data_IF_978146590115
#
_entry.id   IF_978146590115
#
_cell.length_a   1.000
_cell.length_b   1.000
_cell.length_c   1.000
_cell.angle_alpha   90.00
_cell.angle_beta   90.00
_cell.angle_gamma   90.00
#
_symmetry.space_group_name_H-M   'P 1'
#
loop_
_entity.id
_entity.type
_entity.pdbx_description
1 polymer ?
#
# COMPACT_ATOMS: atom_id res chain seq x y z
N UNK A 1 -30.41 5.93 -50.15
CA UNK A 1 -30.71 6.85 -49.59
C UNK A 1 -31.27 6.44 -48.31
N UNK A 2 -30.81 6.89 -47.21
CA UNK A 2 -31.31 5.61 -45.76
C UNK A 2 -30.49 5.02 -45.16
N UNK A 3 -29.68 5.69 -43.96
CA UNK A 3 -29.21 6.65 -42.92
C UNK A 3 -28.25 6.24 -41.90
N UNK A 4 -27.52 6.92 -42.19
CA UNK A 4 -26.16 6.70 -40.81
C UNK A 4 -26.69 7.76 -39.80
N UNK A 5 -27.37 7.05 -38.33
CA UNK A 5 -27.33 7.28 -37.55
C UNK A 5 -26.15 7.24 -36.95
N UNK A 6 -25.22 8.38 -36.90
CA UNK A 6 -24.12 8.22 -35.92
C UNK A 6 -24.72 8.48 -34.66
N UNK A 7 -24.15 7.65 -33.87
CA UNK A 7 -24.53 7.73 -32.06
C UNK A 7 -23.98 9.08 -31.77
N UNK A 8 -24.28 10.74 -31.15
CA UNK A 8 -23.43 11.26 -30.45
C UNK A 8 -22.99 10.85 -29.00
N UNK A 9 -21.81 10.89 -28.94
CA UNK A 9 -21.32 10.87 -27.51
C UNK A 9 -21.85 11.66 -26.38
N UNK A 10 -22.35 11.59 -25.69
CA UNK A 10 -23.43 12.15 -24.48
C UNK A 10 -22.22 12.44 -23.40
N UNK A 11 -21.46 13.34 -23.65
CA UNK A 11 -20.58 14.36 -22.60
C UNK A 11 -21.34 14.27 -21.19
N UNK A 12 -21.41 13.69 -19.99
CA UNK A 12 -21.92 13.51 -19.04
C UNK A 12 -21.22 15.07 -18.48
N UNK A 13 -21.81 15.98 -18.64
CA UNK A 13 -21.21 16.86 -17.59
C UNK A 13 -21.67 16.98 -16.39
N UNK A 14 -20.33 16.26 -15.29
CA UNK A 14 -21.03 16.08 -13.69
C UNK A 14 -20.50 17.37 -13.37
N UNK A 15 -21.60 18.36 -13.28
CA UNK A 15 -21.38 18.99 -12.22
C UNK A 15 -20.86 19.08 -11.19
N UNK A 16 -19.60 19.13 -10.63
CA UNK A 16 -19.01 19.28 -9.21
C UNK A 16 -18.93 20.82 -9.25
N UNK A 17 -19.87 21.53 -8.54
CA UNK A 17 -19.45 22.70 -7.81
C UNK A 17 -18.49 22.64 -6.98
N UNK A 18 -17.38 23.01 -7.52
CA UNK A 18 -16.27 23.36 -7.14
C UNK A 18 -16.42 24.03 -6.08
N UNK A 19 -16.08 24.53 -4.41
CA UNK A 19 -16.42 25.25 -3.81
C UNK A 19 -14.87 25.74 -3.56
N UNK A 20 -15.22 27.09 -4.19
CA UNK A 20 -13.85 27.86 -4.01
C UNK A 20 -13.32 28.44 -2.83
N UNK A 21 -13.31 27.55 -1.97
CA UNK A 21 -11.92 27.36 -0.77
C UNK A 21 -10.72 27.13 -0.44
N UNK A 22 -9.78 27.50 -0.90
CA UNK A 22 -8.34 27.51 -0.56
C UNK A 22 -8.09 26.47 0.67
N UNK A 23 -6.83 26.01 -0.07
CA UNK A 23 -5.98 25.95 0.90
C UNK A 23 -4.67 25.91 0.31
N UNK A 24 -4.06 26.64 0.88
CA UNK A 24 -2.25 26.47 0.71
C UNK A 24 -2.06 25.21 1.57
N UNK A 25 -1.12 24.58 0.10
CA UNK A 25 -0.74 22.97 0.59
C UNK A 25 0.38 22.65 1.37
N UNK A 26 0.90 22.56 2.21
CA UNK A 26 2.11 22.41 2.64
C UNK A 26 2.33 21.10 2.78
N UNK A 27 3.27 20.51 1.58
CA UNK A 27 3.44 19.34 1.46
C UNK A 27 4.99 19.53 1.58
N UNK A 28 5.09 18.56 2.78
CA UNK A 28 6.02 17.59 2.69
C UNK A 28 6.74 16.69 1.60
N UNK A 29 8.00 16.64 1.52
CA UNK A 29 8.59 16.26 0.19
C UNK A 29 8.66 15.13 0.64
N UNK A 30 7.80 13.81 0.52
CA UNK A 30 8.16 12.85 0.31
C UNK A 30 8.76 12.20 -0.43
N UNK A 31 9.89 11.99 0.04
CA UNK A 31 10.79 11.10 -0.56
C UNK A 31 10.61 9.76 -1.14
N UNK A 32 10.21 9.30 -2.72
CA UNK A 32 9.81 8.33 -2.96
C UNK A 32 10.45 7.44 -1.72
N UNK A 33 9.62 6.48 -1.17
CA UNK A 33 9.82 5.67 -0.32
C UNK A 33 10.62 4.43 -1.13
N UNK A 34 12.00 4.50 -0.49
CA UNK A 34 12.80 3.45 -0.92
C UNK A 34 12.41 2.01 -0.30
N UNK A 35 12.17 1.36 -1.04
CA UNK A 35 11.52 -0.08 -0.72
C UNK A 35 11.88 -0.62 0.33
N UNK A 36 13.28 -0.49 0.81
CA UNK A 36 14.14 -0.94 1.67
C UNK A 36 14.47 -0.68 3.29
N UNK A 37 13.60 0.28 3.41
CA UNK A 37 13.94 1.00 5.04
C UNK A 37 12.01 1.39 5.27
N UNK A 38 11.62 0.81 5.82
CA UNK A 38 9.68 1.03 5.94
C UNK A 38 10.18 1.54 7.37
N UNK A 39 11.27 1.76 8.34
CA UNK A 39 11.18 2.72 9.44
C UNK A 39 11.82 4.45 9.45
N UNK A 40 12.20 4.81 8.47
CA UNK A 40 13.26 6.10 8.90
C UNK A 40 12.34 7.26 7.68
N UNK A 41 11.66 8.02 8.50
CA UNK A 41 11.32 9.01 8.76
C UNK A 41 12.52 9.80 8.92
N UNK A 42 12.76 11.31 8.34
CA UNK A 42 14.06 11.99 8.83
C UNK A 42 13.43 12.00 10.37
N UNK A 43 14.54 11.58 10.79
CA UNK A 43 14.42 12.08 12.79
C UNK A 43 14.93 13.70 12.51
N UNK A 44 14.23 13.78 13.88
CA UNK A 44 14.22 15.76 13.72
C UNK A 44 15.59 15.81 14.11
N UNK A 45 16.83 15.17 14.76
CA UNK A 45 18.07 15.12 14.63
C UNK A 45 19.01 15.47 13.55
N UNK A 46 18.66 15.44 12.54
CA UNK A 46 18.99 16.35 11.25
C UNK A 46 18.67 17.26 11.32
N UNK A 47 19.54 18.49 11.15
CA UNK A 47 19.78 19.56 11.04
C UNK A 47 19.26 20.40 9.79
N UNK A 48 19.53 19.61 8.64
CA UNK A 48 18.90 19.39 7.17
C UNK A 48 17.67 18.88 6.71
N UNK A 49 16.76 18.88 7.73
CA UNK A 49 15.52 18.48 7.55
C UNK A 49 14.51 20.28 6.87
N UNK A 50 14.23 19.81 5.60
CA UNK A 50 13.20 21.03 5.33
C UNK A 50 12.02 20.52 4.71
N UNK A 51 11.26 21.77 5.42
CA UNK A 51 9.84 21.62 4.96
C UNK A 51 9.44 22.73 3.96
N UNK A 52 8.97 21.89 3.08
CA UNK A 52 8.71 22.95 1.47
C UNK A 52 6.60 23.26 1.45
N UNK A 53 6.66 24.58 2.00
CA UNK A 53 5.00 25.24 1.84
C UNK A 53 4.77 25.24 0.50
N UNK A 54 3.80 25.04 -0.43
CA UNK A 54 3.49 25.15 -1.83
C UNK A 54 1.96 25.71 -1.89
N UNK A 55 1.93 26.80 -2.83
CA UNK A 55 0.88 27.90 -2.88
C UNK A 55 0.27 27.79 -4.24
N UNK A 56 -0.62 27.73 -5.10
CA UNK A 56 -0.77 27.73 -6.30
C UNK A 56 -1.43 29.12 -6.36
N UNK A 57 -0.65 29.52 -7.93
CA UNK A 57 -0.75 30.70 -8.40
C UNK A 57 -2.10 30.64 -9.18
N UNK A 58 -3.04 31.74 -9.46
CA UNK A 58 -4.59 31.39 -9.88
C UNK A 58 -4.61 32.85 -10.82
N UNK A 59 -4.75 32.88 -12.18
CA UNK A 59 -4.92 33.75 -13.09
C UNK A 59 -5.96 33.64 -13.54
N UNK A 60 -7.09 34.95 -13.60
CA UNK A 60 -8.18 34.88 -14.16
C UNK A 60 -8.88 36.44 -13.60
N UNK A 61 -9.72 36.79 -14.57
CA UNK A 61 -10.86 37.82 -13.93
C UNK A 61 -12.10 37.49 -13.35
N UNK A 62 -12.70 38.34 -12.41
CA UNK A 62 -13.86 37.29 -11.71
C UNK A 62 -13.99 36.04 -11.25
N UNK A 63 -15.08 35.44 -11.41
CA UNK A 63 -15.31 34.32 -11.14
C UNK A 63 -14.43 33.01 -11.70
N UNK A 64 -14.08 33.65 -12.88
CA UNK A 64 -13.23 32.79 -13.83
C UNK A 64 -11.84 32.71 -13.36
N UNK A 65 -11.21 31.82 -12.73
CA UNK A 65 -9.90 31.75 -12.06
C UNK A 65 -9.34 30.31 -12.61
N UNK A 66 -8.27 30.29 -13.03
CA UNK A 66 -7.12 29.11 -13.65
C UNK A 66 -5.79 29.40 -12.97
N UNK A 67 -5.69 27.94 -12.14
CA UNK A 67 -4.11 27.48 -11.73
C UNK A 67 -3.18 27.88 -13.25
N UNK A 68 -2.22 28.57 -13.38
CA UNK A 68 -1.42 28.29 -13.96
C UNK A 68 0.21 28.12 -13.17
N UNK A 69 0.86 28.22 -12.36
CA UNK A 69 1.94 28.18 -11.07
C UNK A 69 1.59 27.23 -9.91
N UNK A 70 2.53 27.39 -9.40
CA UNK A 70 3.02 26.68 -7.93
C UNK A 70 4.36 27.52 -7.71
N UNK A 71 3.59 28.28 -6.62
CA UNK A 71 5.14 28.94 -5.59
C UNK A 71 5.13 28.34 -4.20
N UNK A 72 6.96 27.88 -4.41
CA UNK A 72 7.21 27.16 -3.00
C UNK A 72 7.96 27.68 -2.25
N UNK A 73 7.95 27.46 -1.24
CA UNK A 73 8.81 27.82 0.17
C UNK A 73 9.84 26.89 0.67
N UNK A 74 11.26 26.84 0.87
CA UNK A 74 11.79 25.70 1.54
C UNK A 74 12.09 26.38 2.93
N UNK A 75 12.04 26.32 4.30
CA UNK A 75 12.29 26.55 5.53
C UNK A 75 12.67 25.38 5.98
N UNK A 76 13.63 25.51 6.81
CA UNK A 76 14.17 24.89 8.22
C UNK A 76 13.24 24.46 9.31
N UNK A 77 12.92 23.11 9.12
CA UNK A 77 12.02 22.57 10.63
C UNK A 77 12.74 22.77 11.72
N UNK A 78 14.10 23.10 11.91
CA UNK A 78 14.49 23.11 13.45
C UNK A 78 14.33 24.94 13.48
N UNK A 79 14.42 25.93 12.36
CA UNK A 79 13.83 26.93 12.52
C UNK A 79 12.33 26.92 12.92
N UNK A 80 11.79 26.55 11.96
CA UNK A 80 9.88 26.29 12.64
C UNK A 80 10.05 26.21 13.98
N UNK A 81 10.69 25.15 14.73
CA UNK A 81 10.62 24.31 15.62
C UNK A 81 10.80 25.70 17.06
N UNK A 82 12.31 26.43 16.79
CA UNK A 82 12.65 27.66 17.36
C UNK A 82 11.50 28.45 17.73
N UNK A 83 10.44 29.22 16.39
CA UNK A 83 9.81 29.92 16.58
C UNK A 83 8.34 29.34 16.88
N UNK A 84 7.98 28.13 17.07
CA UNK A 84 6.87 27.19 17.89
C UNK A 84 7.45 27.58 19.28
N UNK A 85 8.24 27.07 19.86
CA UNK A 85 8.51 26.88 21.24
C UNK A 85 8.63 28.50 21.52
N UNK A 86 9.02 29.50 21.38
CA UNK A 86 9.40 30.91 21.91
C UNK A 86 7.33 31.22 21.48
N UNK A 87 6.98 30.91 20.61
CA UNK A 87 5.41 31.07 20.65
C UNK A 87 4.77 30.73 21.90
N UNK A 88 4.35 28.82 21.96
CA UNK A 88 4.10 28.48 22.56
C UNK A 88 4.45 28.19 24.43
N UNK A 89 5.25 28.83 24.51
CA UNK A 89 5.86 29.03 25.85
C UNK A 89 5.62 30.90 26.04
N UNK A 90 5.27 31.02 25.45
CA UNK A 90 5.06 33.05 25.74
C UNK A 90 3.77 33.02 26.40
N UNK A 91 3.31 34.14 27.39
CA UNK A 91 2.55 34.34 28.01
C UNK A 91 2.23 35.92 27.25
N UNK A 92 0.78 36.42 26.95
CA UNK A 92 0.63 37.88 27.07
C UNK A 92 0.69 38.58 28.07
N UNK A 93 1.24 39.88 27.32
CA UNK A 93 1.44 40.83 28.79
C UNK A 93 0.37 41.57 28.82
N UNK A 94 -0.59 41.38 30.26
CA UNK A 94 -1.57 41.87 30.50
C UNK A 94 -2.24 41.14 31.39
N UNK A 95 -1.86 39.69 31.45
CA UNK A 95 -3.00 38.80 31.65
C UNK A 95 -2.01 37.98 33.36
N UNK A 96 -2.94 38.49 34.07
CA UNK A 96 -2.01 38.65 35.44
C UNK A 96 -2.26 36.87 36.31
N UNK A 97 -2.61 36.41 34.93
CA UNK A 97 -2.60 34.48 35.43
C UNK A 97 -2.49 33.64 34.45
N UNK A 98 -1.41 33.76 33.47
CA UNK A 98 -1.08 32.90 32.46
C UNK A 98 -0.57 31.48 33.03
N UNK A 99 -1.26 31.16 33.37
CA UNK A 99 -1.06 29.30 33.92
C UNK A 99 -0.65 28.18 33.14
N UNK A 100 -1.24 28.36 31.67
CA UNK A 100 -1.37 27.66 31.20
C UNK A 100 -0.64 27.87 29.53
N UNK A 101 0.61 27.10 29.81
CA UNK A 101 1.59 27.30 28.28
C UNK A 101 1.80 25.91 28.50
N UNK A 102 2.60 25.32 27.24
CA UNK A 102 3.02 23.79 26.42
C UNK A 102 4.24 23.87 26.99
N UNK A 103 4.97 24.80 28.05
CA UNK A 103 5.93 24.43 28.78
C UNK A 103 5.75 23.46 30.12
N UNK A 104 4.43 23.20 30.25
CA UNK A 104 3.94 22.08 31.16
C UNK A 104 3.93 20.98 31.60
N UNK A 105 4.75 20.21 32.01
CA UNK A 105 5.02 18.60 32.14
C UNK A 105 3.23 17.93 31.71
N UNK A 106 2.38 18.63 32.07
CA UNK A 106 1.15 17.60 31.80
C UNK A 106 0.56 17.67 30.72
N UNK A 107 0.40 18.85 29.78
CA UNK A 107 0.08 19.00 28.45
C UNK A 107 1.55 18.63 26.76
N UNK A 108 0.89 18.27 26.21
CA UNK A 108 1.87 17.58 24.57
C UNK A 108 1.27 18.56 23.56
N UNK A 109 2.06 19.50 22.72
CA UNK A 109 1.66 20.23 21.94
C UNK A 109 2.26 20.07 20.73
N UNK A 110 1.71 20.16 19.91
CA UNK A 110 1.60 19.73 18.37
C UNK A 110 1.05 20.56 17.49
N UNK A 111 1.68 20.63 16.15
CA UNK A 111 1.47 20.98 15.17
C UNK A 111 1.46 19.81 14.21
N UNK A 112 -0.16 19.81 13.49
CA UNK A 112 -0.45 18.62 12.76
C UNK A 112 -0.83 19.56 11.19
N UNK A 113 -0.44 18.21 10.56
CA UNK A 113 -0.95 18.65 9.23
C UNK A 113 -2.31 18.38 8.70
N UNK A 114 -3.19 18.36 7.58
CA UNK A 114 -4.48 18.46 7.26
C UNK A 114 -4.72 16.73 7.61
N UNK A 115 -3.58 15.99 7.46
CA UNK A 115 -3.88 14.12 7.33
C UNK A 115 -3.48 13.62 8.83
N UNK A 116 -3.47 14.79 9.64
CA UNK A 116 -3.26 14.05 11.45
C UNK A 116 -1.90 13.80 11.28
N UNK A 117 -1.15 14.15 10.75
CA UNK A 117 0.75 14.23 10.97
C UNK A 117 1.13 15.14 11.57
N UNK A 118 2.24 14.55 12.84
CA UNK A 118 2.70 15.28 13.47
C UNK A 118 4.22 16.26 12.65
N UNK A 119 3.79 17.39 12.45
CA UNK A 119 4.74 18.18 11.54
C UNK A 119 5.41 19.00 12.67
N UNK A 120 4.86 19.07 14.03
CA UNK A 120 6.21 19.99 15.27
C UNK A 120 5.45 19.44 16.42
N UNK A 121 6.63 18.86 17.25
CA UNK A 121 6.49 18.67 18.63
C UNK A 121 7.71 18.44 19.12
N UNK A 122 7.35 18.70 20.80
CA UNK A 122 8.19 18.73 21.84
C UNK A 122 8.68 17.40 21.71
N UNK A 123 8.48 16.85 21.26
CA UNK A 123 9.18 15.20 21.18
C UNK A 123 9.33 14.46 20.02
N UNK A 124 11.04 14.50 19.67
CA UNK A 124 11.54 14.26 18.08
C UNK A 124 10.98 13.11 17.92
N UNK A 125 10.48 12.00 18.27
CA UNK A 125 10.25 10.58 17.80
C UNK A 125 8.49 10.52 17.59
N UNK A 126 8.06 11.48 17.93
CA UNK A 126 6.59 12.33 17.21
C UNK A 126 6.62 12.68 15.67
N UNK A 127 7.51 13.56 15.06
CA UNK A 127 7.53 13.95 14.05
C UNK A 127 7.44 13.09 13.44
N UNK A 128 6.42 13.42 12.06
CA UNK A 128 6.30 12.69 10.97
C UNK A 128 5.11 10.91 10.99
N UNK A 129 5.29 10.86 12.76
CA UNK A 129 4.07 10.05 13.24
C UNK A 129 3.05 10.61 12.97
N UNK A 130 1.61 9.62 12.58
CA UNK A 130 0.40 9.84 12.47
C UNK A 130 -0.03 9.78 14.09
N UNK A 131 -0.67 10.79 14.23
CA UNK A 131 -1.50 11.48 15.75
C UNK A 131 -2.38 10.32 16.01
N UNK A 132 -2.99 9.41 15.38
CA UNK A 132 -3.53 8.43 16.03
C UNK A 132 -2.82 6.94 16.68
N UNK A 133 -1.36 7.30 16.02
CA UNK A 133 -0.75 5.96 16.72
C UNK A 133 -0.05 6.49 18.25
N UNK A 134 0.09 7.58 18.54
CA UNK A 134 0.47 8.41 19.41
C UNK A 134 -0.28 8.35 20.89
N UNK A 135 -1.61 8.98 20.39
CA UNK A 135 -2.88 9.09 21.16
C UNK A 135 -4.24 8.77 20.68
N UNK A 136 -4.83 7.62 19.95
CA UNK A 136 -5.25 7.03 19.41
C UNK A 136 -6.77 7.64 20.49
N UNK A 137 -6.85 7.65 21.60
CA UNK A 137 -8.34 8.39 22.11
C UNK A 137 -8.37 9.65 21.62
N UNK A 138 -7.27 10.25 22.17
CA UNK A 138 -7.25 11.61 21.13
C UNK A 138 -8.02 11.69 19.65
N UNK A 139 -7.51 11.05 18.66
CA UNK A 139 -7.70 10.90 17.56
C UNK A 139 -9.24 10.48 17.13
N UNK A 140 -9.76 9.28 18.35
CA UNK A 140 -11.19 9.18 17.89
C UNK A 140 -11.81 10.62 18.48
N UNK A 141 -11.32 11.24 19.34
CA UNK A 141 -12.45 12.49 19.77
C UNK A 141 -12.67 13.48 18.27
N UNK A 142 -11.11 13.72 17.68
CA UNK A 142 -11.12 14.70 16.91
C UNK A 142 -12.06 14.12 15.59
N UNK A 143 -12.85 12.83 15.26
CA UNK A 143 -13.09 12.10 14.44
C UNK A 143 -14.53 12.43 14.58
N UNK A 144 -14.65 12.10 15.96
CA UNK A 144 -16.37 12.42 16.27
C UNK A 144 -16.84 13.82 16.96
N UNK A 145 -15.89 14.72 17.26
CA UNK A 145 -15.92 16.25 17.03
C UNK A 145 -15.49 16.88 15.29
N UNK A 146 -15.58 16.14 14.60
CA UNK A 146 -16.08 16.11 13.03
C UNK A 146 -14.33 16.99 12.38
N UNK A 147 -13.61 17.56 13.39
CA UNK A 147 -12.22 18.00 12.86
C UNK A 147 -11.50 17.15 11.57
N UNK A 148 -11.26 16.16 11.96
CA UNK A 148 -10.81 15.41 10.78
C UNK A 148 -12.16 14.09 10.34
N UNK A 149 -12.06 13.91 8.85
CA UNK A 149 -13.00 13.02 8.08
C UNK A 149 -12.08 12.11 7.88
N UNK A 150 -12.89 10.51 8.33
CA UNK A 150 -12.19 9.36 7.90
C UNK A 150 -12.50 9.22 6.55
N UNK A 151 -11.88 8.35 6.30
CA UNK A 151 -12.01 7.78 4.74
C UNK A 151 -11.06 6.25 4.87
N UNK A 152 -12.23 5.09 4.64
CA UNK A 152 -11.47 3.96 4.58
C UNK A 152 -10.79 3.67 2.87
N UNK A 153 -9.80 3.15 2.64
CA UNK A 153 -9.28 2.87 1.01
C UNK A 153 -8.91 1.41 1.13
N UNK A 154 -8.91 1.12 0.25
CA UNK A 154 -8.78 0.00 -0.31
C UNK A 154 -7.77 -0.15 -1.65
N UNK A 155 -6.93 -0.97 -1.68
CA UNK A 155 -5.75 -1.10 -2.82
C UNK A 155 -5.54 -2.68 -3.16
N UNK A 156 -6.23 -3.17 -4.13
CA UNK A 156 -7.07 -4.15 -4.86
C UNK A 156 -5.63 -4.74 -5.46
N UNK A 157 -4.87 -3.74 -5.86
CA UNK A 157 -3.55 -3.87 -7.26
C UNK A 157 -2.12 -4.00 -6.17
N UNK A 158 -2.35 -4.19 -4.54
CA UNK A 158 -1.02 -4.25 -3.74
C UNK A 158 -0.37 -5.49 -3.91
N UNK A 159 1.08 -5.35 -3.03
CA UNK A 159 2.04 -6.04 -3.45
C UNK A 159 2.47 -6.63 -1.92
N UNK A 160 1.89 -7.73 -1.53
CA UNK A 160 2.46 -8.18 0.04
C UNK A 160 3.51 -9.54 -0.31
N UNK A 161 4.76 -9.14 0.81
CA UNK A 161 5.43 -10.16 1.77
C UNK A 161 5.18 -10.88 1.45
N UNK A 162 5.00 -12.71 1.53
CA UNK A 162 4.09 -13.42 2.39
C UNK A 162 5.80 -14.36 2.72
N UNK A 163 5.82 -14.67 3.83
CA UNK A 163 6.49 -15.95 4.07
C UNK A 163 6.78 -16.91 2.34
N UNK A 164 7.85 -17.93 2.27
CA UNK A 164 8.06 -18.81 1.15
C UNK A 164 7.52 -19.80 2.29
N UNK A 165 6.28 -20.73 1.43
CA UNK A 165 5.63 -22.22 1.92
C UNK A 165 7.11 -22.88 3.02
N UNK A 166 6.51 -23.42 3.84
CA UNK A 166 7.15 -24.33 4.75
C UNK A 166 7.72 -25.27 3.47
N UNK A 167 9.29 -25.53 3.37
CA UNK A 167 9.49 -26.59 2.78
C UNK A 167 8.85 -27.79 3.13
N UNK A 168 8.21 -28.58 2.41
CA UNK A 168 7.92 -29.89 2.69
C UNK A 168 8.96 -30.80 3.45
N UNK A 169 9.10 -31.95 4.01
CA UNK A 169 10.13 -32.45 4.76
C UNK A 169 10.87 -33.28 3.64
N UNK A 170 12.25 -33.26 3.60
CA UNK A 170 12.70 -34.05 2.45
C UNK A 170 12.49 -35.29 2.35
N UNK A 171 11.83 -36.17 3.42
CA UNK A 171 11.31 -37.06 2.92
C UNK A 171 9.88 -37.44 2.50
N UNK A 172 9.41 -36.76 2.56
CA UNK A 172 7.84 -36.64 2.21
C UNK A 172 8.26 -36.31 0.74
N UNK A 173 9.20 -35.06 0.16
CA UNK A 173 9.79 -34.47 -0.67
C UNK A 173 10.17 -35.77 -2.32
N UNK A 174 10.72 -36.77 -1.20
CA UNK A 174 11.33 -37.94 -1.90
C UNK A 174 10.31 -38.87 -2.10
N UNK A 175 9.55 -39.46 -1.19
CA UNK A 175 8.08 -39.93 -1.37
C UNK A 175 7.23 -39.30 -2.89
N UNK A 176 6.71 -38.60 -1.99
CA UNK A 176 6.13 -37.96 -3.93
C UNK A 176 6.86 -37.96 -5.19
N UNK A 177 7.94 -37.45 -5.34
CA UNK A 177 8.89 -37.80 -6.82
C UNK A 177 8.94 -38.90 -7.06
N UNK A 178 9.11 -40.07 -6.05
CA UNK A 178 8.64 -41.77 -6.12
C UNK A 178 7.55 -41.87 -6.57
N UNK A 179 6.87 -41.34 -6.23
CA UNK A 179 4.93 -41.97 -6.66
C UNK A 179 4.71 -41.03 -8.04
N UNK A 180 5.14 -39.55 -8.46
CA UNK A 180 5.35 -39.59 -9.65
C UNK A 180 6.39 -40.11 -10.65
N UNK A 181 6.95 -40.69 -10.38
CA UNK A 181 8.59 -41.52 -11.31
C UNK A 181 7.00 -42.64 -11.44
N UNK A 182 6.66 -43.58 -10.35
CA UNK A 182 6.32 -44.36 -10.75
C UNK A 182 4.71 -44.54 -11.47
N UNK A 183 3.91 -43.24 -11.33
CA UNK A 183 2.96 -42.99 -12.28
C UNK A 183 3.24 -42.15 -13.60
N UNK A 184 4.26 -41.69 -14.46
CA UNK A 184 4.65 -41.49 -15.45
C UNK A 184 5.11 -42.88 -15.72
N UNK A 185 5.71 -43.40 -15.07
CA UNK A 185 6.07 -45.09 -15.51
C UNK A 185 4.94 -46.32 -16.15
N UNK A 186 3.85 -46.07 -15.23
CA UNK A 186 2.52 -46.51 -15.70
C UNK A 186 1.98 -45.88 -17.13
N UNK A 187 2.03 -44.69 -17.19
CA UNK A 187 1.29 -44.03 -18.17
C UNK A 187 2.24 -44.28 -19.12
N UNK A 188 3.87 -44.98 -19.26
CA UNK A 188 4.23 -44.91 -20.65
C UNK A 188 4.12 -46.33 -20.96
N UNK A 189 3.76 -47.08 -19.72
CA UNK A 189 4.03 -48.63 -20.21
C UNK A 189 2.11 -48.59 -20.92
N UNK A 190 1.49 -48.05 -20.39
CA UNK A 190 0.07 -47.92 -20.89
C UNK A 190 0.15 -47.54 -22.47
N UNK A 191 0.94 -46.48 -22.55
CA UNK A 191 0.93 -45.82 -23.92
C UNK A 191 1.95 -46.64 -25.19
N UNK A 192 2.74 -47.68 -24.78
CA UNK A 192 3.43 -48.63 -25.34
C UNK A 192 2.73 -50.26 -25.33
N UNK A 193 1.53 -50.31 -24.95
CA UNK A 193 0.79 -51.72 -24.65
C UNK A 193 -0.30 -50.89 -26.36
N UNK A 194 -0.27 -49.90 -26.54
CA UNK A 194 -1.00 -49.06 -27.58
C UNK A 194 -0.02 -49.27 -28.86
N UNK A 195 1.10 -49.08 -28.87
CA UNK A 195 2.42 -48.89 -30.03
C UNK A 195 2.82 -50.32 -30.04
N UNK A 196 2.63 -51.59 -29.83
CA UNK A 196 3.59 -52.59 -30.33
C UNK A 196 2.70 -53.34 -31.33
N UNK A 197 3.04 -52.76 -32.41
CA UNK A 197 3.04 -53.67 -34.05
C UNK A 197 3.58 -53.25 -34.64
N UNK A 198 4.82 -53.25 -34.66
CA UNK A 198 5.82 -53.46 -36.01
C UNK A 198 7.59 -53.97 -34.96
N UNK A 199 7.98 -54.81 -35.74
CA UNK A 199 9.33 -55.34 -35.29
C UNK A 199 10.57 -55.02 -35.55
N UNK A 200 11.48 -55.13 -34.91
CA UNK A 200 12.99 -55.28 -35.09
C UNK A 200 13.45 -55.01 -36.37
N UNK A 201 14.01 -53.75 -36.37
CA UNK A 201 15.82 -53.86 -36.33
C UNK A 201 16.36 -52.53 -35.38
N UNK A 202 16.14 -52.35 -33.96
CA UNK A 202 16.93 -51.44 -33.92
C UNK A 202 18.21 -51.74 -32.39
N UNK A 203 18.68 -52.85 -32.32
CA UNK A 203 19.17 -53.38 -31.31
C UNK A 203 20.65 -52.96 -31.99
N UNK A 204 21.06 -53.23 -32.89
CA UNK A 204 22.53 -52.77 -33.58
C UNK A 204 23.36 -51.12 -33.57
N UNK A 205 22.23 -50.26 -33.54
CA UNK A 205 22.81 -49.07 -33.79
C UNK A 205 22.85 -48.41 -32.41
N UNK A 206 22.26 -48.59 -31.29
CA UNK A 206 22.28 -48.25 -29.68
C UNK A 206 23.88 -48.53 -29.20
N UNK A 207 24.35 -49.81 -30.10
CA UNK A 207 25.79 -50.49 -29.25
C UNK A 207 26.61 -49.14 -29.65
N UNK A 208 26.61 -49.03 -30.98
CA UNK A 208 27.84 -48.30 -31.46
C UNK A 208 27.43 -46.58 -31.21
N UNK A 209 26.68 -46.47 -30.64
CA UNK A 209 26.28 -44.95 -30.20
C UNK A 209 27.30 -45.37 -28.77
N UNK A 210 26.47 -45.74 -27.86
CA UNK A 210 27.12 -46.38 -26.62
C UNK A 210 28.80 -45.93 -26.28
N UNK A 211 29.16 -46.56 -27.36
CA UNK A 211 30.58 -47.08 -27.61
C UNK A 211 31.41 -45.66 -27.71
N UNK A 212 30.57 -44.84 -28.77
CA UNK A 212 31.07 -43.60 -29.15
C UNK A 212 30.96 -42.61 -28.02
N UNK A 213 29.41 -42.67 -27.46
CA UNK A 213 29.87 -41.65 -26.45
C UNK A 213 30.69 -41.56 -25.00
N UNK A 214 31.31 -43.28 -25.04
CA UNK A 214 31.59 -43.44 -24.09
C UNK A 214 33.46 -43.08 -24.18
N UNK A 215 33.95 -43.28 -25.43
CA UNK A 215 35.28 -42.65 -25.91
C UNK A 215 35.20 -41.35 -25.83
N UNK A 216 34.36 -40.83 -26.17
CA UNK A 216 34.22 -39.20 -26.10
C UNK A 216 34.08 -38.81 -24.91
N UNK A 217 33.71 -39.03 -23.76
CA UNK A 217 33.73 -38.78 -22.64
C UNK A 217 35.09 -38.74 -21.46
N UNK A 218 35.76 -40.34 -21.95
CA UNK A 218 36.87 -40.46 -21.43
C UNK A 218 37.85 -39.18 -22.10
N UNK A 219 37.80 -38.63 -23.78
CA UNK A 219 38.37 -38.08 -24.43
C UNK A 219 38.12 -36.70 -23.71
N UNK A 220 36.97 -36.13 -23.09
CA UNK A 220 37.13 -35.05 -22.56
C UNK A 220 37.45 -35.04 -21.11
N UNK A 221 37.96 -36.28 -20.54
CA UNK A 221 38.21 -36.65 -19.44
C UNK A 221 40.20 -36.08 -19.14
N UNK A 222 40.23 -37.08 -20.09
CA UNK A 222 41.75 -36.75 -20.76
C UNK A 222 42.50 -35.37 -21.05
N UNK A 223 41.28 -35.05 -22.06
CA UNK A 223 41.76 -33.33 -22.22
C UNK A 223 41.38 -32.15 -21.58
N UNK A 224 40.95 -32.38 -20.41
CA UNK A 224 41.22 -31.12 -19.02
C UNK A 224 40.20 -30.29 -19.44
N UNK A 225 39.06 -29.97 -20.26
CA UNK A 225 37.60 -29.76 -19.80
C UNK A 225 37.39 -29.04 -19.16
N UNK A 226 37.68 -27.95 -18.16
CA UNK A 226 37.13 -27.83 -16.65
C UNK A 226 35.70 -27.86 -16.31
N UNK A 227 35.34 -29.06 -15.90
CA UNK A 227 33.56 -28.52 -14.88
C UNK A 227 33.98 -28.53 -13.91
N UNK A 228 34.46 -27.74 -13.44
CA UNK A 228 34.88 -27.61 -11.74
C UNK A 228 33.59 -27.02 -10.89
N UNK A 229 32.70 -27.61 -10.43
CA UNK A 229 32.42 -27.57 -9.31
C UNK A 229 32.97 -26.91 -8.03
N UNK A 230 33.08 -25.92 -8.13
CA UNK A 230 33.06 -24.95 -6.63
C UNK A 230 32.79 -25.03 -5.45
N UNK A 231 32.58 -25.68 -4.83
CA UNK A 231 32.47 -25.68 -3.54
C UNK A 231 33.65 -25.01 -2.52
N UNK A 232 32.82 -24.00 -1.94
CA UNK A 232 34.02 -23.45 -1.45
C UNK A 232 34.16 -23.47 -0.09
N UNK A 233 35.72 -23.90 0.94
CA UNK A 233 35.94 -23.91 1.98
C UNK A 233 35.60 -23.15 3.22
N UNK A 234 35.43 -21.99 2.82
CA UNK A 234 35.66 -20.90 3.84
C UNK A 234 34.51 -21.17 4.51
N UNK A 235 34.78 -21.41 6.25
CA UNK A 235 33.66 -21.05 7.27
C UNK A 235 32.95 -20.00 7.25
N UNK A 236 33.19 -18.73 6.74
CA UNK A 236 32.69 -17.47 6.63
C UNK A 236 31.60 -17.32 5.45
N UNK A 237 31.92 -18.49 4.07
CA UNK A 237 30.95 -18.38 3.09
C UNK A 237 29.94 -19.69 3.51
N UNK A 238 29.90 -20.66 4.41
CA UNK A 238 29.25 -21.39 4.50
C UNK A 238 27.84 -21.00 5.94
N UNK A 239 29.13 -20.17 6.95
CA UNK A 239 27.79 -18.97 7.70
C UNK A 239 27.20 -18.45 6.75
N UNK A 240 27.25 -17.56 5.73
CA UNK A 240 26.35 -16.80 5.46
C UNK A 240 25.47 -17.68 4.45
N UNK A 241 25.85 -18.93 3.97
CA UNK A 241 24.91 -19.94 3.35
C UNK A 241 24.01 -20.85 4.59
N UNK A 242 24.34 -20.70 6.02
CA UNK A 242 23.42 -20.76 6.83
C UNK A 242 22.48 -20.35 6.87
N UNK A 243 22.75 -18.90 6.86
CA UNK A 243 21.82 -17.35 6.68
C UNK A 243 20.95 -17.68 5.73
N UNK A 244 20.40 -18.61 5.61
CA UNK A 244 19.31 -18.30 4.35
C UNK A 244 18.33 -17.42 4.37
N UNK A 245 18.88 -16.43 3.83
CA UNK A 245 17.59 -15.09 3.43
C UNK A 245 16.66 -15.33 2.99
N UNK A 246 15.46 -15.74 3.96
CA UNK A 246 14.13 -15.99 3.91
C UNK A 246 13.98 -15.16 3.14
N UNK A 247 13.42 -15.32 1.41
CA UNK A 247 13.21 -14.52 0.28
C UNK A 247 11.52 -14.61 0.17
N UNK A 248 11.27 -13.59 0.93
CA UNK A 248 9.97 -13.24 0.19
C UNK A 248 9.39 -13.13 -0.64
N UNK A 249 8.19 -13.56 -1.07
CA UNK A 249 7.84 -13.89 -2.14
C UNK A 249 6.79 -12.53 -2.59
N UNK A 250 6.88 -11.94 -3.44
CA UNK A 250 5.95 -10.92 -3.49
C UNK A 250 4.59 -11.37 -4.01
N UNK A 251 3.39 -11.01 -3.67
CA UNK A 251 2.29 -12.06 -4.32
C UNK A 251 1.44 -10.72 -4.43
N UNK A 252 0.57 -10.59 -5.09
CA UNK A 252 -0.45 -9.64 -5.46
C UNK A 252 -1.72 -9.80 -4.26
N UNK A 253 -2.13 -8.92 -3.48
CA UNK A 253 -2.86 -8.87 -2.31
C UNK A 253 -3.47 -7.46 -2.34
N UNK A 254 -4.53 -8.08 -1.24
CA UNK A 254 -5.46 -6.67 -1.23
C UNK A 254 -5.39 -5.73 0.23
N UNK A 255 -4.93 -4.94 0.12
CA UNK A 255 -4.66 -4.26 1.58
C UNK A 255 -5.98 -2.65 1.75
N UNK A 256 -6.01 -2.62 3.00
CA UNK A 256 -6.71 -1.57 3.19
C UNK A 256 -6.21 -0.39 4.27
N UNK A 257 -6.40 0.59 4.31
CA UNK A 257 -5.82 1.66 5.23
C UNK A 257 -7.09 2.87 5.50
N UNK A 258 -6.53 3.25 6.65
CA UNK A 258 -7.26 4.88 6.75
C UNK A 258 -6.31 6.02 5.92
N UNK A 259 -6.89 6.75 5.54
CA UNK A 259 -6.76 8.40 5.25
C UNK A 259 -7.86 9.39 5.93
N UNK A 260 -7.48 10.41 6.38
CA UNK A 260 -7.98 11.58 6.82
C UNK A 260 -7.74 13.03 6.51
N UNK A 261 -8.64 13.39 6.04
CA UNK A 261 -8.93 14.79 5.70
C UNK A 261 -9.33 15.79 7.00
N UNK A 262 -8.93 17.35 7.30
CA UNK A 262 -8.56 18.03 7.68
C UNK A 262 -10.44 18.47 7.51
N UNK A 263 -11.60 18.82 8.31
CA UNK A 263 -12.87 19.20 7.70
C UNK A 263 -12.60 20.84 7.96
N UNK A 264 -12.86 22.02 6.64
CA UNK A 264 -12.73 22.80 6.55
C UNK A 264 -13.70 23.70 7.03
N UNK A 265 -15.32 22.52 7.47
CA UNK A 265 -16.56 23.33 7.24
C UNK A 265 -16.50 23.85 8.87
N UNK A 266 -15.81 23.14 10.00
CA UNK A 266 -15.71 22.91 11.16
C UNK A 266 -15.11 24.54 12.01
N UNK A 267 -15.96 25.07 12.19
CA UNK A 267 -15.72 26.49 13.34
C UNK A 267 -14.37 26.11 14.27
N UNK A 268 -13.58 27.16 14.34
CA UNK A 268 -12.59 27.03 15.07
C UNK A 268 -12.52 28.40 16.07
N UNK A 269 -12.03 28.31 17.40
CA UNK A 269 -11.45 27.19 18.18
C UNK A 269 -12.64 26.36 18.56
N UNK A 270 -11.81 25.04 18.39
CA UNK A 270 -12.48 23.80 19.12
C UNK A 270 -12.14 23.65 20.37
N UNK A 271 -13.00 24.01 21.57
CA UNK A 271 -11.74 23.60 23.15
C UNK A 271 -13.38 23.54 23.86
N UNK A 272 -13.37 22.13 24.45
CA UNK A 272 -14.27 21.60 26.24
C UNK A 272 -13.50 22.63 27.25
N UNK A 273 -12.57 23.58 26.89
CA UNK A 273 -11.77 24.14 28.25
C UNK A 273 -12.55 25.75 28.01
N UNK A 274 -13.74 25.77 28.43
CA UNK A 274 -14.05 27.07 28.80
C UNK A 274 -14.43 27.91 30.28
N UNK A 275 -14.12 27.00 30.84
CA UNK A 275 -13.95 27.27 32.50
C UNK A 275 -12.36 27.02 32.60
N UNK A 276 -11.85 28.43 34.01
CA UNK A 276 -10.78 28.26 34.40
C UNK A 276 -10.64 27.22 35.65
N UNK A 277 -11.57 27.10 36.03
CA UNK A 277 -11.75 26.11 37.27
C UNK A 277 -11.92 24.84 36.82
N UNK A 278 -11.88 24.30 35.89
CA UNK A 278 -11.74 22.98 34.98
C UNK A 278 -10.06 22.75 35.49
N UNK A 279 -10.63 21.44 36.55
CA UNK A 279 -8.77 21.09 36.72
C UNK A 279 -8.23 20.22 35.64
N UNK A 280 -6.94 20.25 35.79
CA UNK A 280 -6.39 19.13 34.92
C UNK A 280 -6.92 17.76 35.30
N UNK A 281 -8.26 17.67 35.61
CA UNK A 281 -8.20 15.87 35.74
C UNK A 281 -9.60 15.17 34.74
N UNK A 282 -9.02 15.34 33.57
CA UNK A 282 -9.76 14.65 32.34
C UNK A 282 -10.78 15.03 31.94
N UNK A 283 -11.35 16.53 32.73
CA UNK A 283 -12.63 17.30 31.74
C UNK A 283 -12.75 17.81 30.54
N UNK A 284 -11.51 17.79 30.26
CA UNK A 284 -11.10 18.25 29.04
C UNK A 284 -9.65 17.56 28.38
N UNK A 285 -9.80 17.00 27.11
CA UNK A 285 -9.17 15.72 26.86
C UNK A 285 -7.97 17.10 25.84
N UNK A 286 -8.36 18.22 25.20
CA UNK A 286 -7.71 18.68 24.05
C UNK A 286 -8.03 19.65 23.62
N UNK A 287 -7.44 20.81 23.24
CA UNK A 287 -7.90 22.44 22.59
C UNK A 287 -7.63 22.11 20.85
N UNK A 288 -8.24 22.48 20.45
CA UNK A 288 -7.61 22.71 18.56
C UNK A 288 -8.02 23.88 17.99
N UNK A 289 -7.09 24.07 17.42
CA UNK A 289 -7.55 25.52 16.86
C UNK A 289 -6.84 25.36 15.65
N UNK A 290 -7.22 26.08 14.63
CA UNK A 290 -6.50 26.11 13.01
C UNK A 290 -5.40 27.54 12.71
N UNK A 291 -4.22 27.40 12.27
CA UNK A 291 -3.11 28.08 12.27
C UNK A 291 -3.88 28.77 10.78
N UNK A 292 -3.74 30.06 11.08
CA UNK A 292 -4.48 30.90 9.88
C UNK A 292 -3.91 31.20 8.44
N UNK A 293 -4.47 30.48 7.49
CA UNK A 293 -4.14 30.72 5.68
C UNK A 293 -2.92 29.41 5.80
N UNK A 294 -3.66 28.26 6.83
CA UNK A 294 -2.65 27.55 6.18
C UNK A 294 -3.35 26.19 6.24
N UNK A 295 -3.19 24.79 5.52
CA UNK A 295 -3.88 23.92 6.60
C UNK A 295 -3.15 22.98 7.95
N UNK A 296 -2.36 23.85 8.74
CA UNK A 296 -1.96 23.53 9.52
C UNK A 296 -3.20 23.33 10.66
N UNK A 297 -3.11 22.60 11.65
CA UNK A 297 -3.65 22.83 13.09
C UNK A 297 -2.72 22.45 14.28
N UNK A 298 -3.01 23.47 14.92
CA UNK A 298 -2.60 23.13 16.95
C UNK A 298 -3.08 22.31 17.57
N UNK A 299 -2.76 21.88 18.18
CA UNK A 299 -3.31 20.75 19.28
C UNK A 299 -2.19 20.51 20.31
N UNK A 300 -3.32 21.01 21.57
CA UNK A 300 -2.60 20.29 22.72
C UNK A 300 -3.42 19.52 23.52
N UNK A 301 -3.07 18.45 24.26
CA UNK A 301 -3.54 17.62 24.38
C UNK A 301 -3.19 17.52 26.19
N UNK A 302 -4.25 16.94 26.75
CA UNK A 302 -3.75 16.56 28.18
C UNK A 302 -3.15 14.93 28.35
N UNK A 303 -1.69 15.39 28.94
CA UNK A 303 -0.95 13.97 28.81
C UNK A 303 -0.60 13.10 30.38
N UNK A 304 -0.95 13.81 31.30
CA UNK A 304 -0.69 13.27 32.62
C UNK A 304 -2.03 12.76 33.22
N UNK A 305 -1.64 11.95 33.99
CA UNK A 305 -2.54 10.76 35.11
C UNK A 305 -3.65 10.01 33.89
N UNK A 306 -4.43 9.76 34.52
CA UNK A 306 -5.58 8.55 33.91
C UNK A 306 -6.28 8.90 32.90
N UNK A 307 -6.19 10.34 32.64
CA UNK A 307 -6.55 10.93 31.29
C UNK A 307 -6.23 9.97 29.82
N UNK A 308 -5.24 9.61 30.35
CA UNK A 308 -4.04 9.07 28.94
C UNK A 308 -4.56 7.28 29.21
N UNK A 309 -4.68 6.97 27.54
CA UNK A 309 -4.81 5.74 27.33
C UNK A 309 -6.39 5.27 27.52
N UNK A 310 -7.39 5.97 27.45
CA UNK A 310 -8.56 5.72 26.95
C UNK A 310 -9.15 4.65 25.79
N UNK A 311 -9.41 3.73 26.37
CA UNK A 311 -9.98 2.64 24.93
C UNK A 311 -10.86 3.30 23.95
N UNK A 312 -9.56 2.97 22.77
CA UNK A 312 -10.20 4.24 21.79
C UNK A 312 -10.28 2.93 20.49
N UNK A 313 -11.24 3.33 19.41
CA UNK A 313 -10.25 2.58 17.91
C UNK A 313 -9.52 3.32 17.50
N UNK A 314 -8.95 2.17 16.98
CA UNK A 314 -7.56 2.43 16.08
C UNK A 314 -7.72 2.02 14.90
N UNK A 315 -7.24 3.77 14.13
CA UNK A 315 -7.11 3.57 12.66
C UNK A 315 -6.02 3.41 12.00
N UNK A 316 -5.86 2.47 11.62
CA UNK A 316 -4.59 1.86 11.15
C UNK A 316 -3.82 2.63 9.66
N UNK A 317 -3.44 3.67 9.79
CA UNK A 317 -2.91 4.51 8.40
C UNK A 317 -2.01 3.90 7.24
N UNK A 318 -1.20 2.40 7.98
CA UNK A 318 -0.29 1.74 7.32
C UNK A 318 -0.96 0.69 6.63
N UNK A 319 -0.56 0.12 5.10
CA UNK A 319 -1.82 -0.70 4.49
C UNK A 319 -1.48 -1.73 5.52
N UNK A 320 -2.79 -2.61 5.35
CA UNK A 320 -2.72 -3.97 6.23
C UNK A 320 -3.62 -4.74 4.71
N UNK A 321 -2.80 -6.05 5.11
CA UNK A 321 -3.43 -6.88 4.11
C UNK A 321 -4.78 -7.19 4.48
N UNK A 322 -5.91 -7.47 3.43
CA UNK A 322 -7.22 -7.93 4.47
C UNK A 322 -7.45 -9.42 4.11
N UNK A 323 -7.67 -10.16 5.31
CA UNK A 323 -7.73 -11.34 5.24
C UNK A 323 -8.84 -11.89 4.98
N UNK A 324 -9.78 -12.76 3.88
CA UNK A 324 -10.95 -12.55 3.90
C UNK A 324 -11.15 -14.28 4.55
N UNK A 325 -12.48 -14.49 5.39
CA UNK A 325 -12.88 -15.53 5.64
C UNK A 325 -13.49 -16.74 4.52
N UNK A 326 -13.54 -16.43 3.17
CA UNK A 326 -13.88 -16.97 1.95
C UNK A 326 -12.83 -17.19 1.23
N UNK A 327 -12.84 -17.44 0.04
CA UNK A 327 -11.39 -17.47 -1.00
C UNK A 327 -12.05 -16.38 -1.94
N UNK A 328 -11.64 -15.63 -2.65
CA UNK A 328 -11.32 -14.30 -2.82
C UNK A 328 -12.54 -14.31 -3.89
N UNK A 329 -12.61 -15.10 -4.79
CA UNK A 329 -13.52 -15.39 -5.97
C UNK A 329 -14.67 -15.49 -5.41
N UNK A 330 -15.24 -16.24 -4.56
CA UNK A 330 -16.47 -16.53 -3.63
C UNK A 330 -16.78 -15.33 -2.66
N UNK A 331 -16.02 -14.55 -2.15
CA UNK A 331 -16.19 -12.95 -1.59
C UNK A 331 -16.65 -12.04 -2.92
N UNK A 332 -15.98 -11.97 -3.96
CA UNK A 332 -16.22 -11.09 -5.02
C UNK A 332 -17.63 -11.65 -5.67
N UNK A 333 -17.76 -13.21 -5.79
CA UNK A 333 -19.38 -13.48 -6.17
C UNK A 333 -20.70 -13.14 -5.77
N UNK A 334 -19.94 -12.94 -3.73
CA UNK A 334 -21.13 -12.91 -2.68
C UNK A 334 -21.29 -11.86 -1.67
N UNK A 335 -19.90 -11.44 -1.55
CA UNK A 335 -19.91 -10.07 -0.72
C UNK A 335 -19.69 -8.83 -1.36
N UNK A 336 -19.71 -8.49 -2.50
CA UNK A 336 -19.48 -7.49 -3.21
C UNK A 336 -20.59 -6.86 -3.53
N UNK A 337 -20.45 -5.34 -3.66
CA UNK A 337 -21.25 -4.45 -4.00
C UNK A 337 -21.29 -3.81 -5.25
N UNK A 338 -20.78 -4.49 -5.89
CA UNK A 338 -20.30 -3.77 -7.87
C UNK A 338 -21.07 -4.24 -8.74
N UNK A 339 -22.33 -3.41 -9.18
CA UNK A 339 -23.05 -3.59 -9.90
C UNK A 339 -22.70 -3.63 -11.34
N UNK A 340 -22.47 -4.70 -11.96
CA UNK A 340 -22.20 -4.66 -13.54
C UNK A 340 -23.26 -4.71 -14.35
N UNK A 341 -23.26 -3.64 -15.58
CA UNK A 341 -23.91 -3.71 -16.62
C UNK A 341 -23.96 -4.94 -17.79
N UNK A 342 -25.00 -5.71 -17.90
CA UNK A 342 -24.79 -6.14 -18.03
C UNK A 342 -24.80 -5.82 -20.29
N UNK A 343 -24.38 -6.57 -20.96
CA UNK A 343 -24.07 -6.32 -22.67
C UNK A 343 -25.63 -6.12 -22.98
N UNK A 344 -25.71 -5.24 -23.80
CA UNK A 344 -27.49 -5.15 -24.40
C UNK A 344 -27.77 -6.22 -25.18
N UNK A 345 -27.29 -6.55 -26.04
CA UNK A 345 -27.22 -7.09 -26.74
C UNK A 345 -26.13 -8.73 -26.90
N UNK A 346 -26.21 -10.25 -26.87
CA UNK A 346 -25.86 -10.81 -27.12
C UNK A 346 -26.23 -11.95 -28.30
N UNK A 347 -25.50 -11.93 -29.60
CA UNK A 347 -25.64 -12.31 -30.54
C UNK A 347 -24.78 -14.05 -30.41
N UNK A 348 -25.52 -14.90 -29.99
CA UNK A 348 -24.25 -16.38 -29.84
C UNK A 348 -24.92 -17.14 -30.84
N UNK A 349 -25.45 -16.37 -31.73
CA UNK A 349 -26.08 -17.41 -32.96
C UNK A 349 -26.16 -16.61 -34.55
N UNK A 350 -25.69 -17.38 -35.68
CA UNK A 350 -25.53 -16.69 -36.64
C UNK A 350 -26.75 -17.57 -37.67
N UNK A 351 -27.58 -17.09 -38.19
CA UNK A 351 -28.30 -17.98 -39.40
C UNK A 351 -27.13 -18.76 -40.14
N UNK A 352 -26.11 -17.82 -40.51
CA UNK A 352 -25.33 -18.55 -41.96
C UNK A 352 -24.69 -19.72 -40.96
N UNK A 353 -24.08 -19.94 -40.06
CA UNK A 353 -23.44 -20.46 -39.16
C UNK A 353 -24.11 -21.87 -39.17
N UNK A 354 -25.39 -21.60 -38.99
CA UNK A 354 -26.15 -22.77 -38.86
C UNK A 354 -26.63 -23.64 -40.47
N UNK A 355 -26.10 -22.79 -41.84
CA UNK A 355 -26.48 -23.09 -43.07
C UNK A 355 -24.88 -23.92 -42.89
N UNK A 356 -23.79 -22.96 -42.98
CA UNK A 356 -22.11 -23.91 -43.15
C UNK A 356 -22.43 -25.56 -42.59
N UNK A 357 -23.01 -25.45 -40.85
CA UNK A 357 -22.90 -26.95 -40.67
C UNK A 357 -24.02 -28.03 -40.58
N UNK A 358 -24.98 -27.27 -41.41
CA UNK A 358 -25.66 -28.26 -42.58
C UNK A 358 -24.97 -28.82 -44.01
N UNK A 359 -23.68 -28.21 -44.18
CA UNK A 359 -23.59 -28.50 -45.39
C UNK A 359 -22.36 -29.09 -45.54
N UNK A 360 -21.33 -28.71 -44.12
CA UNK A 360 -20.48 -29.72 -43.79
C UNK A 360 -19.68 -29.45 -42.30
N UNK A 361 -19.75 -30.82 -41.76
CA UNK A 361 -19.61 -30.81 -40.54
C UNK A 361 -18.25 -30.93 -39.81
N UNK A 362 -17.59 -30.02 -40.93
CA UNK A 362 -15.64 -30.05 -40.56
C UNK A 362 -15.19 -28.76 -40.33
N UNK A 363 -16.52 -27.38 -40.59
CA UNK A 363 -16.50 -26.17 -40.31
C UNK A 363 -17.17 -25.65 -39.04
N UNK A 364 -17.32 -27.01 -38.14
CA UNK A 364 -18.33 -26.62 -36.47
C UNK A 364 -17.23 -26.47 -36.00
N UNK A 365 -17.30 -25.31 -35.26
CA UNK A 365 -16.32 -24.87 -34.21
C UNK A 365 -15.54 -25.97 -32.85
N UNK A 366 -14.60 -26.76 -33.43
CA UNK A 366 -13.87 -27.51 -32.07
C UNK A 366 -13.54 -26.73 -31.33
N UNK A 367 -14.73 -26.77 -30.17
CA UNK A 367 -14.53 -26.68 -29.15
C UNK A 367 -12.94 -27.08 -28.43
N UNK A 368 -11.80 -26.97 -28.24
CA UNK A 368 -10.80 -27.44 -27.75
C UNK A 368 -11.63 -27.81 -26.52
N UNK A 369 -11.26 -29.16 -26.09
CA UNK A 369 -11.67 -30.00 -24.75
C UNK A 369 -10.15 -30.71 -24.25
#
# INVERSE_FOLDING_TARGET
MAHQSICPYMKSRGHESFNQHEPERLKRTQTPRNLDNQTNFPKANDTTTMITSTKAVFVGEGSSKTPVAVVGLQFNHMKMYEIYSDVVTKCEKGIENCKITCQIERLSCYILDNNAYVLVSDQPDYIGKYIGDIRPDIMADLIDDKVYIPTRMFDYQAICQKLPPKKIPEEERVRIRKEKQRAAARARKRAKSSATRFGLPDQLLQIGKWILTTVWFLFRVVSGEENFVYQSINEDMIAFNKQAIIKTLPTPCDQERWLFNLNKSVKFPLSRYIDPKIKFECDWPYVVDRIPNSNLIFLATNDHGPCKGRPAPTYLVDPKEIVYNTSLPCYIATMNNFTRRMYMDCFNRDKQEDALNQNDRKYCGHTWG
#
